data_IF_640293735450
#
_entry.id   IF_640293735450
#
_cell.length_a   1.000
_cell.length_b   1.000
_cell.length_c   1.000
_cell.angle_alpha   90.00
_cell.angle_beta   90.00
_cell.angle_gamma   90.00
#
_symmetry.space_group_name_H-M   'P 1'
#
loop_
_entity.id
_entity.type
_entity.pdbx_description
1 polymer ?
#
# COMPACT_ATOMS: atom_id res chain seq x y z
N UNK A 1 -19.12 31.59 -19.62
CA UNK A 1 -18.14 30.77 -20.25
C UNK A 1 -17.09 30.68 -19.98
N UNK A 2 -17.01 29.44 -19.00
CA UNK A 2 -16.26 28.68 -18.07
C UNK A 2 -16.38 27.48 -17.65
N UNK A 3 -16.03 26.50 -18.88
CA UNK A 3 -15.99 25.02 -18.56
C UNK A 3 -15.04 24.40 -18.09
N UNK A 4 -15.08 24.56 -16.59
CA UNK A 4 -14.09 23.35 -15.96
C UNK A 4 -14.67 22.22 -16.09
N UNK A 5 -13.93 20.90 -16.81
CA UNK A 5 -14.07 19.69 -16.97
C UNK A 5 -13.25 19.04 -15.94
N UNK A 6 -14.07 18.72 -14.71
CA UNK A 6 -13.41 17.63 -13.77
C UNK A 6 -13.51 16.56 -14.51
N UNK A 7 -11.91 15.92 -14.29
CA UNK A 7 -11.67 14.41 -15.01
C UNK A 7 -12.57 13.25 -14.37
N UNK A 8 -13.42 12.59 -14.84
CA UNK A 8 -14.18 11.72 -14.45
C UNK A 8 -12.88 10.08 -14.17
N UNK A 9 -12.87 10.01 -12.87
CA UNK A 9 -12.02 8.84 -12.24
C UNK A 9 -12.42 7.76 -11.85
N UNK A 10 -13.53 7.10 -12.51
CA UNK A 10 -13.79 5.60 -11.62
C UNK A 10 -14.42 4.17 -12.57
N UNK A 11 -13.33 4.37 -14.16
CA UNK A 11 -12.99 3.33 -14.82
C UNK A 11 -11.37 3.09 -14.79
N UNK A 12 -10.67 4.77 -14.75
CA UNK A 12 -9.08 3.91 -14.58
C UNK A 12 -8.34 3.57 -13.49
N UNK A 13 -8.92 3.07 -12.23
CA UNK A 13 -8.22 3.22 -11.00
C UNK A 13 -8.54 1.10 -11.30
N UNK A 14 -9.72 0.93 -11.28
CA UNK A 14 -9.40 -0.98 -11.61
C UNK A 14 -8.08 -1.11 -12.93
N UNK A 15 -8.43 -0.22 -13.43
CA UNK A 15 -7.41 -0.54 -14.80
C UNK A 15 -5.89 0.34 -14.29
N UNK A 16 -5.66 0.64 -13.32
CA UNK A 16 -4.39 1.46 -12.98
C UNK A 16 -3.97 0.03 -11.90
N UNK A 17 -4.65 -0.64 -11.18
CA UNK A 17 -4.21 -1.99 -9.96
C UNK A 17 -3.67 -2.76 -10.88
N UNK A 18 -4.82 -3.38 -11.86
CA UNK A 18 -4.35 -4.34 -13.10
C UNK A 18 -3.07 -4.51 -14.13
N UNK A 19 -3.31 -2.80 -13.95
CA UNK A 19 -2.41 -2.30 -15.31
C UNK A 19 -0.89 -2.48 -14.28
N UNK A 20 -1.01 -2.04 -13.20
CA UNK A 20 0.33 -2.20 -12.11
C UNK A 20 0.91 -2.95 -12.51
N UNK A 21 -0.14 -4.13 -11.69
CA UNK A 21 0.14 -5.75 -11.62
C UNK A 21 1.18 -7.06 -12.70
N UNK A 22 -0.16 -5.87 -13.75
CA UNK A 22 0.76 -6.74 -14.90
C UNK A 22 1.76 -6.01 -15.62
N UNK A 23 2.01 -4.89 -15.22
CA UNK A 23 2.83 -4.09 -15.39
C UNK A 23 4.83 -4.63 -14.62
N UNK A 24 4.05 -5.22 -13.09
CA UNK A 24 5.22 -5.64 -12.36
C UNK A 24 5.50 -7.03 -13.29
N UNK A 25 4.25 -8.26 -13.50
CA UNK A 25 4.64 -9.17 -14.01
C UNK A 25 5.33 -8.98 -15.80
N UNK A 26 4.82 -8.17 -16.52
CA UNK A 26 5.42 -8.12 -17.58
C UNK A 26 7.25 -7.10 -17.66
N UNK A 27 7.71 -6.81 -16.60
CA UNK A 27 9.20 -6.19 -16.06
C UNK A 27 9.74 -7.58 -16.00
N UNK A 28 9.10 -8.45 -15.17
CA UNK A 28 9.76 -9.44 -15.08
C UNK A 28 9.96 -10.69 -16.12
N UNK A 29 8.91 -10.29 -17.19
CA UNK A 29 9.00 -11.57 -17.93
C UNK A 29 10.12 -10.68 -19.30
N UNK A 30 10.11 -9.02 -19.13
CA UNK A 30 11.59 -9.10 -20.17
C UNK A 30 12.88 -8.99 -19.42
N UNK A 31 13.26 -9.32 -17.68
CA UNK A 31 13.87 -9.80 -17.46
C UNK A 31 14.64 -10.91 -18.01
N UNK A 32 13.78 -11.93 -17.61
CA UNK A 32 13.72 -13.41 -17.92
C UNK A 32 14.25 -13.29 -19.50
N UNK A 33 13.51 -12.87 -20.55
CA UNK A 33 13.96 -12.70 -21.82
C UNK A 33 15.31 -11.73 -22.24
N UNK A 34 15.95 -11.55 -21.61
CA UNK A 34 17.19 -11.12 -21.88
C UNK A 34 18.24 -11.74 -22.01
N UNK A 35 18.74 -11.84 -22.97
CA UNK A 35 20.82 -12.03 -23.11
C UNK A 35 21.38 -11.71 -21.76
N UNK A 36 22.50 -12.49 -21.83
CA UNK A 36 24.21 -12.04 -20.86
C UNK A 36 24.51 -10.45 -20.97
N UNK A 37 24.00 -9.81 -22.14
CA UNK A 37 25.07 -8.68 -22.56
C UNK A 37 24.13 -7.00 -22.36
N UNK A 38 22.65 -7.81 -22.15
CA UNK A 38 21.12 -6.63 -21.84
C UNK A 38 20.95 -7.16 -20.41
N UNK A 39 21.07 -7.97 -20.09
CA UNK A 39 20.16 -8.31 -18.60
C UNK A 39 20.48 -7.13 -17.79
N UNK A 40 21.81 -6.87 -17.77
CA UNK A 40 21.89 -5.40 -16.68
C UNK A 40 21.61 -4.51 -16.46
N UNK A 41 21.27 -3.97 -17.91
CA UNK A 41 21.11 -2.85 -18.55
C UNK A 41 18.99 -2.98 -18.23
N UNK A 42 18.34 -3.91 -18.41
CA UNK A 42 17.01 -4.10 -18.29
C UNK A 42 16.81 -3.86 -16.52
N UNK A 43 17.90 -4.89 -15.57
CA UNK A 43 17.83 -4.58 -14.25
C UNK A 43 17.73 -3.11 -13.84
N UNK A 44 18.78 -1.94 -14.40
CA UNK A 44 18.69 -0.71 -14.35
C UNK A 44 17.30 -0.20 -14.34
N UNK A 45 16.53 -0.65 -15.86
CA UNK A 45 15.31 0.15 -16.71
C UNK A 45 14.10 -0.48 -15.28
N UNK A 46 14.65 -1.62 -15.10
CA UNK A 46 13.08 -2.08 -13.81
C UNK A 46 13.26 -1.74 -12.69
N UNK A 47 14.71 -1.37 -12.25
CA UNK A 47 14.34 -0.57 -10.86
C UNK A 47 14.29 0.79 -10.84
N UNK A 48 14.63 1.83 -12.01
CA UNK A 48 14.10 2.61 -12.07
C UNK A 48 12.33 3.17 -12.37
N UNK A 49 11.84 2.22 -13.16
CA UNK A 49 10.48 1.68 -13.24
C UNK A 49 9.65 1.56 -11.51
N UNK A 50 10.39 0.83 -10.97
CA UNK A 50 9.78 0.63 -9.52
C UNK A 50 9.77 1.77 -8.78
N UNK A 51 10.84 2.66 -9.20
CA UNK A 51 11.09 3.65 -7.93
C UNK A 51 10.04 5.01 -8.49
N UNK A 52 9.39 4.62 -9.29
CA UNK A 52 8.71 5.68 -10.30
C UNK A 52 6.69 5.09 -9.49
N UNK A 53 7.21 3.87 -8.88
CA UNK A 53 5.37 3.23 -8.54
C UNK A 53 5.50 3.49 -7.34
N UNK A 54 4.89 4.51 -6.57
CA UNK A 54 4.52 4.76 -5.04
C UNK A 54 3.97 3.59 -4.27
N UNK A 55 2.86 2.84 -4.62
CA UNK A 55 2.81 1.33 -4.11
C UNK A 55 3.86 0.39 -4.02
N UNK A 56 4.81 0.02 -5.12
CA UNK A 56 5.31 -0.75 -5.36
C UNK A 56 6.54 0.12 -4.09
N UNK A 57 6.70 0.79 -4.01
CA UNK A 57 7.61 1.74 -3.21
C UNK A 57 7.18 0.85 -1.48
N UNK A 58 6.09 1.25 -1.69
CA UNK A 58 5.34 1.00 -0.23
C UNK A 58 5.84 -0.44 0.24
N UNK A 59 5.22 -1.67 -0.98
CA UNK A 59 5.54 -2.69 -0.74
C UNK A 59 7.26 -3.10 -0.08
N UNK A 60 8.35 -2.29 -0.70
CA UNK A 60 9.50 -2.97 -0.61
C UNK A 60 9.78 -2.31 0.61
N UNK A 61 9.33 -0.90 1.30
CA UNK A 61 9.08 -0.71 2.91
C UNK A 61 8.95 -1.58 3.56
N UNK A 62 7.71 -2.06 3.16
CA UNK A 62 6.94 -3.42 4.15
C UNK A 62 8.07 -4.55 3.86
N UNK A 63 8.65 -4.45 3.42
CA UNK A 63 9.31 -5.80 2.90
C UNK A 63 10.95 -5.44 3.97
N UNK A 64 11.55 -4.38 3.67
CA UNK A 64 12.34 -4.05 4.23
C UNK A 64 12.32 -3.89 5.83
N UNK A 65 11.10 -3.61 6.72
CA UNK A 65 10.83 -4.00 7.97
C UNK A 65 10.56 -5.12 7.99
N UNK A 66 10.14 -6.19 7.54
CA UNK A 66 9.65 -7.28 7.81
C UNK A 66 10.61 -8.11 8.48
N UNK A 67 12.01 -8.03 8.27
CA UNK A 67 12.96 -8.75 8.56
C UNK A 67 14.76 -7.79 8.71
N UNK A 68 14.63 -6.59 10.02
CA UNK A 68 15.38 -5.84 10.34
C UNK A 68 16.59 -6.28 9.56
N UNK A 69 17.11 -7.12 10.68
CA UNK A 69 18.50 -7.76 10.86
C UNK A 69 19.25 -8.67 9.81
N UNK A 70 18.66 -8.87 8.80
CA UNK A 70 18.81 -9.41 7.27
C UNK A 70 20.52 -8.82 7.09
N UNK A 71 21.76 -9.97 6.77
CA UNK A 71 23.23 -9.35 6.59
C UNK A 71 22.75 -9.39 5.04
N UNK A 72 22.56 -8.23 4.26
CA UNK A 72 22.22 -8.47 3.07
C UNK A 72 23.88 -8.71 2.25
N UNK A 73 25.32 -8.23 2.92
CA UNK A 73 26.66 -8.77 2.77
C UNK A 73 26.94 -9.92 2.86
N UNK A 74 25.93 -10.58 3.84
CA UNK A 74 26.64 -11.65 4.07
C UNK A 74 26.49 -12.80 2.96
N UNK A 75 24.73 -12.60 2.65
CA UNK A 75 23.88 -13.28 1.68
C UNK A 75 24.40 -12.97 0.34
N UNK A 76 24.88 -11.75 -0.14
CA UNK A 76 25.41 -11.24 -1.23
C UNK A 76 26.74 -12.24 -1.86
N UNK A 77 27.31 -12.07 -0.76
CA UNK A 77 28.91 -12.90 -0.78
C UNK A 77 28.60 -14.54 -0.61
N UNK A 78 27.76 -14.89 -0.71
CA UNK A 78 26.84 -16.25 -0.25
C UNK A 78 26.64 -16.40 -1.39
N UNK A 79 25.81 -16.08 -2.42
CA UNK A 79 25.95 -16.29 -4.03
C UNK A 79 26.87 -16.93 -5.09
N UNK A 80 27.95 -16.56 -4.63
CA UNK A 80 29.57 -17.36 -5.26
C UNK A 80 29.52 -18.40 -4.69
N UNK A 81 28.88 -19.37 -3.87
CA UNK A 81 29.24 -20.74 -3.39
C UNK A 81 27.76 -21.48 -3.60
N UNK A 82 27.78 -21.86 -4.76
CA UNK A 82 26.66 -22.74 -5.06
C UNK A 82 26.08 -24.00 -4.40
N UNK A 83 26.61 -24.54 -3.85
CA UNK A 83 26.55 -25.71 -2.44
C UNK A 83 26.29 -25.53 -1.48
N UNK A 84 26.46 -24.19 -0.82
CA UNK A 84 25.97 -23.51 0.36
C UNK A 84 25.33 -22.40 0.26
N UNK A 85 24.28 -22.26 -1.25
CA UNK A 85 23.22 -21.18 -1.43
C UNK A 85 22.31 -21.18 -0.74
N UNK A 86 21.80 -20.58 0.48
CA UNK A 86 20.33 -20.63 1.91
C UNK A 86 20.13 -19.34 1.69
N UNK A 87 19.01 -19.20 1.46
CA UNK A 87 18.05 -18.18 2.09
C UNK A 87 18.47 -18.11 3.36
N UNK A 88 18.53 -16.10 3.76
CA UNK A 88 18.76 -16.33 5.78
C UNK A 88 17.72 -15.74 5.77
N UNK A 89 16.59 -15.20 4.67
CA UNK A 89 15.54 -14.44 5.10
C UNK A 89 14.69 -15.75 5.54
N UNK A 90 13.87 -15.56 6.65
CA UNK A 90 13.03 -16.86 7.05
C UNK A 90 10.66 -16.02 6.46
N UNK A 91 11.05 -14.99 6.11
CA UNK A 91 10.07 -14.57 4.95
C UNK A 91 9.72 -14.49 3.69
N UNK A 92 8.95 -14.12 3.25
CA UNK A 92 9.16 -13.95 1.48
C UNK A 92 9.12 -12.84 1.22
N UNK A 93 8.66 -11.52 2.21
CA UNK A 93 8.69 -10.38 2.29
C UNK A 93 10.76 -9.85 2.75
N UNK A 94 11.18 -11.10 3.37
CA UNK A 94 12.74 -10.46 3.59
C UNK A 94 13.42 -11.42 2.22
N UNK A 95 13.17 -12.30 1.87
CA UNK A 95 14.04 -12.63 0.50
C UNK A 95 13.75 -11.08 -0.28
N UNK A 96 12.54 -10.75 -0.81
CA UNK A 96 11.77 -9.58 -1.90
C UNK A 96 13.09 -8.18 -1.67
N UNK A 97 12.83 -8.11 -0.08
CA UNK A 97 14.22 -6.91 0.18
C UNK A 97 15.51 -7.30 0.04
N UNK A 98 16.23 -8.52 0.35
CA UNK A 98 17.29 -9.08 -0.20
C UNK A 98 17.85 -8.74 -1.64
N UNK A 99 16.35 -9.65 -2.27
CA UNK A 99 16.87 -9.39 -4.24
C UNK A 99 16.99 -7.58 -4.40
N UNK A 100 15.81 -7.23 -3.58
CA UNK A 100 15.63 -5.79 -4.10
C UNK A 100 16.67 -4.71 -3.93
N UNK A 101 17.65 -5.27 -2.72
CA UNK A 101 18.75 -4.25 -2.50
C UNK A 101 19.95 -5.04 -3.69
N UNK A 102 20.43 -6.39 -4.09
CA UNK A 102 20.69 -6.76 -5.14
C UNK A 102 20.15 -6.20 -6.21
N UNK A 103 19.42 -6.14 -6.80
CA UNK A 103 18.83 -4.80 -8.30
C UNK A 103 19.24 -3.97 -8.14
N UNK A 104 19.09 -3.09 -6.83
CA UNK A 104 19.93 -2.12 -6.69
C UNK A 104 21.24 -1.96 -6.87
N UNK A 105 22.42 -2.91 -6.04
CA UNK A 105 23.68 -2.79 -6.57
C UNK A 105 24.15 -2.93 -8.12
N UNK A 106 22.93 -3.90 -8.70
CA UNK A 106 23.14 -4.60 -10.39
C UNK A 106 23.29 -2.68 -10.66
N UNK A 107 21.88 -2.21 -10.66
CA UNK A 107 21.85 -0.84 -11.40
C UNK A 107 22.61 -0.18 -11.01
N UNK A 108 23.12 0.62 -9.77
CA UNK A 108 24.08 1.39 -9.84
C UNK A 108 25.63 0.80 -10.21
N UNK A 109 25.90 -0.12 -10.28
CA UNK A 109 27.20 -0.85 -10.84
C UNK A 109 26.57 -0.40 -12.68
N UNK A 110 26.22 -0.81 -13.33
CA UNK A 110 25.75 -0.42 -14.46
C UNK A 110 25.76 1.03 -15.17
N UNK A 111 24.94 1.47 -14.31
CA UNK A 111 25.18 3.02 -14.47
C UNK A 111 26.82 3.71 -14.20
N UNK A 112 27.70 2.77 -13.53
CA UNK A 112 29.30 3.34 -13.52
C UNK A 112 30.28 2.73 -14.61
N UNK A 113 29.23 2.17 -15.24
CA UNK A 113 29.72 1.59 -16.50
C UNK A 113 30.46 -0.05 -16.69
N UNK A 114 30.04 -0.66 -15.05
CA UNK A 114 30.33 -1.77 -14.93
C UNK A 114 29.29 -2.37 -15.41
N UNK A 115 29.61 -3.71 -16.21
CA UNK A 115 28.86 -4.52 -17.23
C UNK A 115 29.09 -5.80 -16.52
N UNK A 116 28.01 -6.66 -17.09
CA UNK A 116 28.02 -8.43 -16.57
C UNK A 116 27.83 -8.93 -14.89
N UNK A 117 27.44 -7.79 -14.61
CA UNK A 117 26.91 -8.28 -12.85
C UNK A 117 26.25 -9.24 -12.73
N UNK A 118 25.04 -9.63 -13.67
CA UNK A 118 24.30 -10.75 -13.44
C UNK A 118 24.86 -11.81 -13.93
N UNK A 119 25.49 -11.71 -15.47
CA UNK A 119 26.59 -13.45 -15.36
C UNK A 119 27.68 -13.52 -14.66
N UNK A 120 27.95 -11.95 -13.74
CA UNK A 120 29.05 -12.78 -12.81
C UNK A 120 28.71 -13.70 -11.40
N UNK A 121 27.12 -13.05 -11.19
CA UNK A 121 26.13 -14.26 -10.75
C UNK A 121 26.40 -15.11 -10.54
N UNK A 122 25.61 -15.25 -11.95
CA UNK A 122 25.24 -16.25 -12.29
C UNK A 122 26.26 -17.55 -12.60
N UNK A 123 27.43 -16.95 -13.53
CA UNK A 123 28.70 -17.91 -13.40
C UNK A 123 28.96 -18.38 -12.25
N UNK A 124 28.76 -17.77 -11.00
CA UNK A 124 29.77 -18.08 -9.90
C UNK A 124 28.60 -19.60 -8.90
N UNK A 125 27.21 -19.46 -9.34
CA UNK A 125 25.89 -19.91 -8.92
C UNK A 125 26.05 -21.57 -9.83
N UNK A 126 26.34 -21.42 -11.48
CA UNK A 126 26.21 -22.17 -12.07
C UNK A 126 27.47 -22.70 -12.96
N UNK A 127 28.38 -22.11 -12.32
CA UNK A 127 30.17 -22.51 -13.30
C UNK A 127 30.42 -24.12 -13.05
N UNK A 128 29.45 -25.36 -12.11
CA UNK A 128 29.65 -26.65 -11.83
C UNK A 128 28.34 -27.29 -12.40
N UNK A 129 27.04 -26.60 -12.78
CA UNK A 129 26.19 -27.05 -13.20
C UNK A 129 25.91 -28.26 -14.75
N UNK A 130 26.46 -27.83 -15.10
CA UNK A 130 26.89 -28.17 -16.92
C UNK A 130 25.88 -27.47 -17.62
N UNK A 131 25.63 -26.58 -17.36
CA UNK A 131 24.63 -25.30 -18.47
C UNK A 131 26.25 -24.58 -19.03
N UNK A 132 26.13 -24.70 -20.32
CA UNK A 132 26.95 -24.92 -21.52
C UNK A 132 26.85 -23.28 -21.97
N UNK A 133 25.62 -22.55 -21.92
CA UNK A 133 25.36 -21.33 -22.53
C UNK A 133 25.25 -20.03 -21.60
N UNK A 134 26.24 -19.13 -21.74
CA UNK A 134 25.77 -18.07 -20.98
C UNK A 134 24.55 -17.90 -20.51
N UNK A 135 23.91 -17.03 -21.57
CA UNK A 135 21.66 -16.99 -21.57
C UNK A 135 21.77 -17.65 -20.83
N UNK A 136 21.51 -19.35 -20.45
CA UNK A 136 21.24 -20.43 -20.02
C UNK A 136 21.13 -20.32 -18.29
N UNK A 137 22.87 -19.53 -18.18
CA UNK A 137 23.09 -19.52 -16.66
C UNK A 137 22.68 -18.07 -16.31
N UNK A 138 22.70 -17.20 -16.83
CA UNK A 138 21.31 -15.79 -16.82
C UNK A 138 20.15 -16.21 -16.79
N UNK A 139 19.79 -16.69 -17.49
CA UNK A 139 17.92 -16.71 -17.39
C UNK A 139 17.83 -18.07 -16.09
N UNK A 140 18.32 -18.80 -15.77
CA UNK A 140 18.66 -19.46 -14.48
C UNK A 140 18.33 -18.04 -13.22
N UNK A 141 19.74 -17.71 -13.22
CA UNK A 141 19.69 -17.05 -12.51
C UNK A 141 18.20 -15.89 -12.04
N UNK A 142 18.18 -15.04 -13.33
CA UNK A 142 16.97 -14.55 -12.94
C UNK A 142 15.60 -15.30 -12.58
N UNK A 143 15.48 -16.51 -13.04
CA UNK A 143 14.32 -17.10 -12.45
C UNK A 143 14.38 -17.70 -10.99
N UNK A 144 15.75 -18.01 -11.07
CA UNK A 144 15.58 -18.66 -9.45
C UNK A 144 16.12 -17.38 -8.13
N UNK A 145 16.86 -16.09 -8.64
CA UNK A 145 16.49 -14.58 -7.69
C UNK A 145 15.69 -13.91 -7.88
N UNK A 146 15.50 -13.51 -9.06
CA UNK A 146 14.65 -12.25 -9.03
C UNK A 146 13.22 -12.78 -9.06
N UNK A 147 12.79 -14.04 -9.86
CA UNK A 147 10.85 -14.15 -9.50
C UNK A 147 10.52 -13.86 -8.25
N UNK A 148 11.11 -14.44 -7.07
CA UNK A 148 10.57 -14.23 -6.05
C UNK A 148 10.09 -13.25 -5.40
N UNK A 149 10.82 -11.82 -5.94
CA UNK A 149 10.15 -10.77 -5.54
C UNK A 149 9.33 -10.16 -6.52
N UNK A 150 9.26 -10.63 -7.94
CA UNK A 150 8.50 -9.96 -8.49
C UNK A 150 6.80 -10.60 -7.87
N UNK A 151 6.79 -12.20 -7.99
CA UNK A 151 5.93 -12.74 -7.31
C UNK A 151 4.97 -12.25 -5.74
N UNK A 152 6.63 -11.32 -5.36
CA UNK A 152 5.71 -10.98 -3.90
C UNK A 152 5.03 -9.69 -4.26
N UNK A 153 5.84 -8.88 -5.27
CA UNK A 153 5.38 -7.54 -5.51
C UNK A 153 4.14 -7.62 -6.25
N UNK A 154 3.66 -8.24 -6.97
CA UNK A 154 2.62 -8.70 -7.96
C UNK A 154 1.09 -9.09 -6.84
N UNK A 155 1.64 -10.26 -6.06
CA UNK A 155 0.65 -10.50 -4.98
C UNK A 155 0.45 -9.65 -3.89
N UNK A 156 1.26 -8.56 -3.38
CA UNK A 156 0.61 -7.43 -2.14
C UNK A 156 0.35 -6.27 -3.45
N UNK A 157 0.73 -5.89 -4.42
CA UNK A 157 -0.11 -5.46 -5.28
C UNK A 157 -1.56 -5.54 -5.36
N UNK A 158 -1.98 -6.65 -6.00
CA UNK A 158 -2.85 -7.24 -5.96
C UNK A 158 -4.29 -6.94 -4.53
N UNK A 159 -3.24 -7.64 -3.50
CA UNK A 159 -4.02 -7.33 -2.03
C UNK A 159 -4.03 -6.24 -1.27
N UNK A 160 -3.48 -5.82 -1.29
CA UNK A 160 -3.38 -4.26 -0.87
C UNK A 160 -4.18 -2.99 -1.70
N UNK A 161 -4.12 -3.22 -2.92
CA UNK A 161 -5.08 -2.72 -3.58
C UNK A 161 -6.78 -2.56 -3.68
N UNK A 162 -7.05 -4.00 -3.19
CA UNK A 162 -8.15 -4.12 -3.27
C UNK A 162 -8.76 -3.39 -2.10
N UNK A 163 -8.45 -3.80 -1.06
CA UNK A 163 -9.03 -2.47 0.23
C UNK A 163 -9.19 -1.56 -0.07
N UNK A 164 -7.90 -0.89 -0.61
CA UNK A 164 -8.14 0.48 -1.19
C UNK A 164 -8.95 1.62 -1.95
N UNK A 165 -9.17 0.13 -3.12
CA UNK A 165 -10.23 0.36 -4.39
C UNK A 165 -11.37 0.42 -3.88
N UNK A 166 -11.97 -0.96 -2.74
CA UNK A 166 -13.41 -0.75 -2.27
C UNK A 166 -13.47 0.31 -2.28
N UNK A 167 -12.67 0.68 -0.61
CA UNK A 167 -13.05 2.43 -0.03
C UNK A 167 -12.87 3.32 -0.85
N UNK A 168 -12.40 3.33 -1.68
CA UNK A 168 -12.48 4.86 -2.92
C UNK A 168 -13.84 4.50 -3.69
N UNK A 169 -14.27 3.38 -3.80
CA UNK A 169 -15.75 2.95 -4.23
C UNK A 169 -16.61 3.04 -3.22
N UNK A 170 -16.61 3.10 -1.98
CA UNK A 170 -17.22 3.84 -1.12
C UNK A 170 -17.40 4.89 -0.77
N UNK A 171 -16.38 5.56 -1.17
CA UNK A 171 -16.46 7.26 -1.12
C UNK A 171 -17.26 7.60 -2.12
N UNK A 172 -17.01 7.13 -3.57
CA UNK A 172 -17.85 7.61 -4.47
C UNK A 172 -19.28 7.11 -4.48
N UNK A 173 -19.34 6.09 -3.75
CA UNK A 173 -20.96 5.72 -3.19
C UNK A 173 -21.36 6.82 -2.71
N UNK A 174 -20.93 7.11 -1.38
CA UNK A 174 -21.28 7.95 -0.22
C UNK A 174 -21.20 9.32 -1.50
N UNK A 175 -20.14 10.09 -1.67
CA UNK A 175 -20.58 11.26 -2.56
C UNK A 175 -21.43 11.18 -3.59
N UNK A 176 -22.17 10.42 -4.41
CA UNK A 176 -22.69 10.28 -5.41
C UNK A 176 -24.18 10.42 -5.11
N UNK A 177 -24.51 9.06 -4.06
CA UNK A 177 -25.71 8.36 -4.07
C UNK A 177 -26.42 8.60 -2.17
N UNK A 178 -25.42 8.20 -1.53
CA UNK A 178 -25.82 8.52 -0.32
C UNK A 178 -25.51 9.50 0.78
N UNK A 179 -24.90 10.31 0.29
CA UNK A 179 -24.36 11.36 0.97
C UNK A 179 -25.55 12.49 1.91
N UNK A 180 -26.81 12.74 1.25
CA UNK A 180 -27.71 13.38 1.65
C UNK A 180 -28.81 12.51 2.65
N UNK A 181 -28.87 10.89 2.04
CA UNK A 181 -29.37 10.06 3.24
C UNK A 181 -28.48 9.76 4.24
N UNK A 182 -27.47 9.74 4.36
CA UNK A 182 -26.34 9.11 5.38
C UNK A 182 -26.36 10.09 6.47
N UNK A 183 -26.60 11.78 5.72
CA UNK A 183 -25.89 13.20 6.80
C UNK A 183 -27.40 13.21 7.46
N UNK A 184 -28.47 13.10 7.50
CA UNK A 184 -29.82 12.85 7.49
C UNK A 184 -29.83 12.07 8.57
N UNK A 185 -29.66 10.40 8.50
CA UNK A 185 -29.74 9.48 9.63
C UNK A 185 -28.76 9.79 10.47
N UNK A 186 -27.27 10.29 10.57
CA UNK A 186 -26.48 10.81 11.15
C UNK A 186 -26.84 12.48 12.12
N UNK A 187 -28.04 12.84 11.54
CA UNK A 187 -28.32 14.65 12.16
C UNK A 187 -29.49 13.80 13.03
N UNK A 188 -30.61 12.73 12.91
CA UNK A 188 -31.15 12.19 13.63
C UNK A 188 -30.75 11.35 14.56
N UNK A 189 -29.88 10.77 14.32
CA UNK A 189 -29.29 9.78 15.95
C UNK A 189 -28.64 10.36 16.53
N UNK A 190 -27.48 11.79 15.97
CA UNK A 190 -27.11 12.67 16.95
C UNK A 190 -28.16 13.32 17.66
N UNK A 191 -29.22 13.76 17.33
CA UNK A 191 -30.45 14.28 17.96
C UNK A 191 -30.94 13.55 18.92
N UNK A 192 -31.05 12.11 18.99
CA UNK A 192 -31.68 11.03 19.55
C UNK A 192 -30.46 10.87 20.93
N UNK A 193 -29.54 11.26 20.96
CA UNK A 193 -28.61 10.99 21.98
C UNK A 193 -27.33 9.91 21.59
N UNK A 194 -27.87 9.40 20.68
CA UNK A 194 -26.48 7.76 19.67
C UNK A 194 -25.55 8.65 19.52
N UNK A 195 -24.64 8.17 19.33
CA UNK A 195 -23.36 8.41 18.52
C UNK A 195 -23.55 8.12 17.15
N UNK A 196 -23.84 9.33 16.40
CA UNK A 196 -23.83 9.51 15.15
C UNK A 196 -22.75 8.95 13.76
N UNK A 197 -21.40 8.82 14.51
CA UNK A 197 -20.58 8.25 14.27
C UNK A 197 -20.94 7.10 13.39
N UNK A 198 -21.84 5.83 14.16
CA UNK A 198 -22.07 4.32 14.14
C UNK A 198 -22.83 4.64 13.12
N UNK A 199 -23.93 5.71 12.30
CA UNK A 199 -24.23 5.45 11.08
C UNK A 199 -23.51 5.31 10.32
N UNK A 200 -21.84 5.76 9.83
CA UNK A 200 -21.59 5.77 8.66
C UNK A 200 -20.56 4.78 9.07
N UNK A 201 -19.98 4.09 10.26
CA UNK A 201 -19.10 2.99 10.79
C UNK A 201 -20.24 1.75 10.15
N UNK A 202 -21.31 1.98 10.55
CA UNK A 202 -22.07 0.33 10.33
C UNK A 202 -23.05 0.48 8.86
N UNK A 203 -22.32 1.81 7.79
CA UNK A 203 -22.72 2.21 6.56
C UNK A 203 -21.42 0.71 5.54
N UNK A 204 -20.11 1.67 6.02
CA UNK A 204 -18.89 1.20 5.56
C UNK A 204 -18.62 -0.43 6.35
N UNK A 205 -18.86 -0.67 7.24
CA UNK A 205 -18.93 -2.13 7.46
C UNK A 205 -19.79 -2.95 6.22
N UNK A 206 -21.30 -2.64 6.29
CA UNK A 206 -22.09 -3.35 5.52
C UNK A 206 -21.43 -3.39 4.05
N UNK A 207 -20.91 -2.30 3.72
CA UNK A 207 -20.60 -1.98 2.18
C UNK A 207 -18.83 -3.06 1.94
N UNK A 208 -18.31 -3.02 3.04
CA UNK A 208 -17.12 -3.87 3.13
C UNK A 208 -17.62 -5.46 2.88
N UNK A 209 -18.69 -5.84 3.68
CA UNK A 209 -19.16 -7.23 3.93
C UNK A 209 -19.75 -7.68 2.34
N UNK A 210 -20.51 -6.72 1.88
CA UNK A 210 -21.05 -7.10 0.76
C UNK A 210 -20.45 -6.92 -0.54
N UNK A 211 -19.49 -6.18 -0.33
CA UNK A 211 -18.72 -6.12 -1.85
C UNK A 211 -17.73 -6.66 -2.38
N UNK A 212 -17.06 -7.33 -1.10
CA UNK A 212 -16.43 -8.49 -1.30
C UNK A 212 -15.98 -9.36 0.28
N UNK A 213 -16.76 -9.66 0.82
CA UNK A 213 -16.80 -10.36 2.24
C UNK A 213 -15.57 -10.15 2.90
N UNK A 214 -14.91 -8.88 2.97
CA UNK A 214 -14.12 -8.37 4.30
C UNK A 214 -14.92 -7.74 5.09
N UNK A 215 -14.16 -8.69 6.33
CA UNK A 215 -15.20 -8.41 7.53
C UNK A 215 -13.46 -7.87 8.31
N UNK A 216 -14.10 -6.62 8.89
CA UNK A 216 -13.13 -5.80 9.41
C UNK A 216 -12.95 -6.15 11.13
N UNK A 217 -11.94 -5.68 11.79
CA UNK A 217 -11.86 -5.80 12.66
C UNK A 217 -11.04 -4.20 13.47
N UNK A 218 -11.99 -3.28 13.81
CA UNK A 218 -11.46 -1.75 14.51
C UNK A 218 -12.78 -1.47 15.38
N UNK A 219 -14.20 -2.23 15.51
CA UNK A 219 -14.70 -1.46 16.31
C UNK A 219 -15.51 -2.37 17.67
N UNK A 220 -15.40 -2.05 18.45
CA UNK A 220 -16.28 -2.38 19.95
C UNK A 220 -17.92 -2.62 19.83
N UNK A 221 -17.62 -3.86 19.09
CA UNK A 221 -18.52 -4.25 18.10
C UNK A 221 -19.11 -5.36 17.62
N UNK A 222 -17.86 -5.12 16.59
CA UNK A 222 -17.90 -5.94 15.37
C UNK A 222 -17.20 -7.56 16.18
N UNK A 223 -18.76 -7.86 16.34
CA UNK A 223 -18.46 -9.53 16.81
C UNK A 223 -17.14 -10.38 16.08
N UNK A 224 -16.26 -11.28 16.51
CA UNK A 224 -15.42 -11.82 16.06
C UNK A 224 -15.78 -12.50 15.29
N UNK A 225 -15.89 -12.30 14.00
CA UNK A 225 -15.83 -13.25 13.31
C UNK A 225 -14.59 -13.66 12.87
N UNK A 226 -14.24 -15.32 12.76
CA UNK A 226 -12.99 -16.14 13.13
C UNK A 226 -12.42 -16.24 11.24
N UNK A 227 -12.12 -14.78 11.08
CA UNK A 227 -11.58 -15.07 9.72
C UNK A 227 -9.73 -14.93 10.18
N UNK A 228 -9.15 -15.49 9.13
CA UNK A 228 -7.25 -15.90 9.73
C UNK A 228 -7.04 -14.46 9.49
N UNK A 229 -7.70 -13.57 8.53
CA UNK A 229 -7.02 -12.52 7.77
C UNK A 229 -8.04 -10.70 7.89
N UNK A 230 -8.76 -10.46 9.01
CA UNK A 230 -9.38 -9.18 9.10
C UNK A 230 -8.59 -7.71 8.12
N UNK A 231 -9.64 -7.34 7.56
CA UNK A 231 -9.13 -5.87 7.00
C UNK A 231 -9.27 -5.08 8.47
N UNK A 232 -7.95 -4.39 8.60
CA UNK A 232 -7.86 -3.52 9.74
C UNK A 232 -8.40 -1.84 9.20
N UNK A 233 -9.83 -1.66 8.99
CA UNK A 233 -10.27 -0.30 8.92
C UNK A 233 -11.55 0.73 9.46
N UNK A 234 -11.65 1.52 9.80
CA UNK A 234 -12.34 2.39 10.45
C UNK A 234 -13.07 3.50 10.17
N UNK A 235 -14.21 3.93 9.83
CA UNK A 235 -14.55 5.40 9.77
C UNK A 235 -14.39 6.74 10.87
N UNK A 236 -14.01 7.50 10.37
CA UNK A 236 -13.94 8.59 11.90
C UNK A 236 -14.99 9.58 10.91
N UNK A 237 -15.49 10.81 12.03
CA UNK A 237 -16.33 11.92 11.34
C UNK A 237 -15.45 12.91 11.76
N UNK A 238 -15.25 13.70 10.42
CA UNK A 238 -14.59 15.10 10.66
C UNK A 238 -15.46 16.37 10.58
N UNK A 239 -16.28 16.69 12.00
CA UNK A 239 -17.32 17.50 12.17
C UNK A 239 -16.58 19.00 12.58
N UNK A 240 -15.74 19.31 12.96
CA UNK A 240 -14.97 20.50 13.57
C UNK A 240 -13.33 20.37 13.29
N UNK A 241 -13.45 21.37 13.51
CA UNK A 241 -11.76 22.34 13.45
C UNK A 241 -10.43 21.84 13.70
N UNK A 242 -11.14 20.59 15.36
CA UNK A 242 -10.17 20.39 16.27
C UNK A 242 -9.75 18.90 15.53
N UNK A 243 -10.46 18.38 14.79
CA UNK A 243 -10.50 16.55 14.52
C UNK A 243 -10.32 15.31 15.39
N UNK A 244 -10.65 15.79 16.90
CA UNK A 244 -10.67 15.19 18.20
C UNK A 244 -11.40 13.58 17.17
N UNK A 245 -11.94 13.21 16.81
CA UNK A 245 -12.86 12.49 16.82
C UNK A 245 -12.10 11.75 15.30
N UNK A 246 -11.43 12.20 14.69
CA UNK A 246 -10.61 11.55 13.59
C UNK A 246 -9.07 11.46 14.45
N UNK A 247 -9.02 12.19 15.30
CA UNK A 247 -7.43 11.57 15.69
C UNK A 247 -7.72 10.38 16.97
N UNK A 248 -8.58 10.02 17.24
CA UNK A 248 -9.03 8.98 18.21
C UNK A 248 -9.20 7.99 17.23
N UNK A 249 -10.09 8.29 16.07
CA UNK A 249 -10.45 6.66 15.41
C UNK A 249 -8.77 6.59 14.79
N UNK A 250 -8.29 7.90 14.81
CA UNK A 250 -6.03 7.16 14.19
C UNK A 250 -6.28 6.03 15.06
N UNK A 251 -5.67 6.53 16.52
CA UNK A 251 -5.29 5.87 17.63
C UNK A 251 -5.72 4.47 17.51
N UNK A 252 -7.19 4.58 17.61
CA UNK A 252 -7.46 3.09 18.14
C UNK A 252 -7.47 2.10 16.41
N UNK A 253 -7.38 2.90 15.59
CA UNK A 253 -6.93 2.02 14.24
C UNK A 253 -5.58 1.58 14.15
N UNK A 254 -4.28 2.35 14.90
CA UNK A 254 -3.02 1.70 15.02
C UNK A 254 -2.80 0.86 16.15
N UNK A 255 -3.88 1.07 17.43
CA UNK A 255 -3.69 -0.43 18.37
C UNK A 255 -4.30 -1.21 17.75
N UNK A 256 -5.45 -1.37 17.08
CA UNK A 256 -6.11 -3.10 16.61
C UNK A 256 -5.20 -3.07 15.66
N UNK A 257 -4.52 -2.50 14.11
CA UNK A 257 -3.19 -2.95 13.76
C UNK A 257 -2.44 -4.09 14.47
N UNK A 258 -1.77 -3.09 15.60
CA UNK A 258 -0.87 -4.00 16.50
C UNK A 258 -1.28 -5.17 17.37
N UNK A 259 -2.55 -5.09 17.63
CA UNK A 259 -3.10 -6.33 17.97
C UNK A 259 -3.41 -7.42 17.05
N UNK A 260 -3.80 -7.37 15.69
CA UNK A 260 -3.60 -7.93 14.95
C UNK A 260 -2.42 -8.23 14.11
N UNK A 261 -1.26 -8.23 14.84
CA UNK A 261 -0.10 -7.99 13.92
C UNK A 261 0.41 -7.57 12.58
N UNK A 262 -0.60 -6.63 12.05
CA UNK A 262 -1.01 -5.93 11.16
C UNK A 262 0.32 -4.45 11.00
N UNK A 263 0.76 -4.33 9.67
CA UNK A 263 1.41 -3.13 9.65
C UNK A 263 0.82 -1.94 8.76
N UNK A 264 -0.24 -2.29 8.20
CA UNK A 264 -1.72 -1.79 7.33
C UNK A 264 -2.51 -2.04 7.45
N UNK A 265 -2.86 -0.55 7.76
CA UNK A 265 -4.47 0.08 8.13
C UNK A 265 -5.35 1.18 7.72
N UNK A 266 -6.32 1.33 7.52
CA UNK A 266 -7.17 2.52 6.59
C UNK A 266 -8.08 3.06 7.20
N UNK A 267 -8.31 4.31 7.03
CA UNK A 267 -8.55 5.07 7.99
C UNK A 267 -9.00 5.90 6.90
N UNK A 268 -10.84 5.84 7.29
CA UNK A 268 -11.97 6.01 5.93
C UNK A 268 -12.22 8.03 6.93
N UNK A 269 -12.15 9.46 5.82
CA UNK A 269 -12.47 10.48 6.94
C UNK A 269 -13.63 10.87 6.23
N UNK A 270 -14.44 10.49 6.94
CA UNK A 270 -16.36 11.58 6.56
C UNK A 270 -15.93 13.35 6.80
N UNK A 271 -15.78 13.43 5.71
CA UNK A 271 -15.90 15.08 5.90
C UNK A 271 -17.52 15.62 6.14
N UNK A 272 -17.66 15.99 7.32
CA UNK A 272 -19.12 16.78 7.11
C UNK A 272 -18.57 18.28 7.05
N UNK A 273 -17.86 18.90 6.75
CA UNK A 273 -17.23 20.37 6.88
C UNK A 273 -17.60 20.61 4.92
N UNK A 274 -17.63 22.31 4.53
CA UNK A 274 -17.03 22.54 3.94
C UNK A 274 -15.87 22.92 3.69
N UNK A 275 -14.48 22.74 4.70
CA UNK A 275 -13.20 22.45 3.79
C UNK A 275 -12.84 21.47 3.30
N UNK A 276 -11.44 21.69 2.53
CA UNK A 276 -10.71 21.19 1.75
C UNK A 276 -10.01 20.11 2.59
N UNK A 277 -10.09 18.70 3.18
CA UNK A 277 -8.73 17.86 3.59
C UNK A 277 -8.26 17.60 2.74
N UNK A 278 -7.12 18.04 3.02
CA UNK A 278 -5.79 17.23 2.35
C UNK A 278 -4.67 16.33 2.83
N UNK A 279 -4.85 14.97 1.97
CA UNK A 279 -4.35 14.35 2.25
C UNK A 279 -2.27 14.65 1.85
N UNK A 280 -1.86 13.97 3.03
CA UNK A 280 -0.30 13.94 2.29
C UNK A 280 0.04 13.70 1.54
N UNK A 281 1.71 13.84 1.09
CA UNK A 281 1.83 13.61 -0.32
C UNK A 281 2.14 12.36 -0.35
N UNK A 282 2.25 11.54 0.79
CA UNK A 282 2.50 10.15 0.78
C UNK A 282 0.97 9.39 0.91
N UNK A 283 -0.20 8.62 0.23
CA UNK A 283 -0.87 8.46 0.84
C UNK A 283 -1.10 7.40 2.11
N UNK A 284 -0.48 7.91 3.24
CA UNK A 284 -0.20 6.82 4.62
C UNK A 284 0.43 8.26 5.44
N UNK A 285 0.02 7.97 6.55
CA UNK A 285 0.31 8.07 7.41
C UNK A 285 1.19 7.19 8.20
N UNK A 286 2.39 7.15 8.83
CA UNK A 286 3.19 6.10 9.53
C UNK A 286 3.01 6.25 11.13
N UNK A 287 2.85 5.49 11.93
CA UNK A 287 2.73 5.63 13.55
C UNK A 287 2.73 3.67 14.02
N UNK A 288 3.76 3.88 14.75
CA UNK A 288 3.86 2.96 15.58
C UNK A 288 4.16 1.73 14.70
N UNK A 289 5.07 1.63 13.70
CA UNK A 289 5.27 0.23 12.84
C UNK A 289 4.09 0.27 11.99
N UNK A 290 2.88 1.24 11.90
CA UNK A 290 1.78 0.75 10.92
C UNK A 290 1.62 1.57 10.03
N UNK A 291 1.37 1.39 9.20
CA UNK A 291 1.29 2.52 7.30
C UNK A 291 -0.66 2.22 7.79
N UNK A 292 -1.18 3.81 7.99
CA UNK A 292 -2.70 3.98 7.48
C UNK A 292 -2.76 4.84 6.55
N UNK A 293 -3.10 4.13 5.50
CA UNK A 293 -3.65 4.71 4.39
C UNK A 293 -5.56 5.55 4.91
N UNK A 294 -5.28 6.52 4.18
CA UNK A 294 -6.27 7.62 4.45
C UNK A 294 -7.14 7.65 3.32
N UNK A 295 -8.13 7.68 3.26
CA UNK A 295 -9.66 7.64 2.35
C UNK A 295 -10.25 8.65 2.63
N UNK A 296 -10.97 9.96 2.21
CA UNK A 296 -11.34 11.01 2.61
C UNK A 296 -12.75 10.87 1.99
N UNK A 297 -13.71 11.05 2.46
CA UNK A 297 -15.31 11.17 2.31
C UNK A 297 -16.05 12.34 2.25
N UNK A 298 -16.66 13.23 1.22
CA UNK A 298 -17.21 14.56 1.09
C UNK A 298 -18.72 14.08 1.47
N UNK A 299 -18.96 13.74 2.60
CA UNK A 299 -20.37 13.45 3.49
C UNK A 299 -20.89 14.85 3.54
N UNK A 300 -20.65 16.08 3.98
CA UNK A 300 -21.11 17.19 4.07
C UNK A 300 -22.34 17.63 2.49
N UNK A 301 -23.79 17.70 3.02
CA UNK A 301 -25.04 17.71 1.73
C UNK A 301 -24.95 18.64 0.93
N UNK A 302 -24.92 18.02 -0.16
CA UNK A 302 -24.97 19.51 -1.70
C UNK A 302 -25.69 20.13 -1.46
N UNK A 303 -26.40 20.94 -0.60
CA UNK A 303 -27.32 21.98 -0.99
C UNK A 303 -26.39 22.84 0.39
N UNK A 304 -25.64 22.65 1.26
CA UNK A 304 -25.07 23.66 2.34
C UNK A 304 -24.16 24.17 1.14
N UNK A 305 -23.97 25.42 1.05
CA UNK A 305 -22.61 26.54 0.41
C UNK A 305 -21.69 26.05 1.44
N UNK A 306 -20.70 25.87 1.30
CA UNK A 306 -19.44 25.92 1.97
C UNK A 306 -19.25 27.15 2.54
N UNK A 307 -19.12 27.25 3.88
CA UNK A 307 -18.34 28.11 4.87
C UNK A 307 -16.74 28.09 4.17
N UNK A 308 -16.56 29.39 4.33
CA UNK A 308 -15.23 30.33 3.58
C UNK A 308 -14.12 28.40 3.29
N UNK A 309 -14.20 28.20 2.48
CA UNK A 309 -13.29 26.99 1.80
C UNK A 309 -11.53 27.18 2.36
N UNK A 310 -11.09 26.34 3.27
CA UNK A 310 -10.42 25.82 4.18
C UNK A 310 -9.31 24.93 3.78
N UNK A 311 -8.04 25.24 3.38
CA UNK A 311 -7.51 23.84 3.26
C UNK A 311 -7.14 23.18 4.88
N UNK A 312 -7.13 22.02 4.98
CA UNK A 312 -6.78 21.64 6.59
C UNK A 312 -5.83 20.17 5.98
N UNK A 313 -4.87 20.74 6.52
CA UNK A 313 -3.69 18.90 6.09
C UNK A 313 -3.86 18.17 7.05
N UNK A 314 -4.46 16.97 7.01
CA UNK A 314 -4.61 15.58 7.49
C UNK A 314 -3.67 14.93 8.50
N UNK A 315 -2.47 14.94 8.23
CA UNK A 315 -1.57 14.63 8.65
C UNK A 315 -1.13 16.02 10.18
N UNK A 316 -1.20 17.32 10.43
CA UNK A 316 -1.34 18.23 10.96
C UNK A 316 -2.07 17.89 12.09
N UNK A 317 -3.37 17.33 11.37
CA UNK A 317 -4.41 17.41 12.24
C UNK A 317 -4.35 16.24 13.36
N UNK A 318 -3.65 14.98 12.97
CA UNK A 318 -3.18 13.77 13.36
C UNK A 318 -2.11 13.93 14.11
N UNK A 319 -1.21 14.72 14.08
CA UNK A 319 -0.81 14.90 14.82
C UNK A 319 -0.26 16.15 16.14
N UNK A 320 -1.75 16.67 15.92
CA UNK A 320 -2.02 18.14 16.97
C UNK A 320 -2.83 16.95 18.04
N UNK A 321 -4.10 16.24 17.38
CA UNK A 321 -4.73 15.58 18.28
C UNK A 321 -4.24 14.68 19.45
N UNK A 322 -3.33 13.83 18.82
CA UNK A 322 -2.04 13.12 20.01
C UNK A 322 -1.23 14.07 20.76
N UNK A 323 -0.92 15.12 20.88
CA UNK A 323 -0.25 15.96 21.64
C UNK A 323 -0.92 16.71 22.83
N UNK A 324 -1.89 16.58 22.63
CA UNK A 324 -3.41 17.25 23.32
C UNK A 324 -3.54 16.18 24.67
N UNK A 325 -3.48 14.48 24.16
CA UNK A 325 -3.82 13.51 25.46
C UNK A 325 -2.79 13.21 25.88
N UNK A 326 -1.50 14.03 25.76
CA UNK A 326 -0.23 13.07 26.55
C UNK A 326 0.05 14.01 27.45
N UNK A 327 -0.83 15.15 28.41
CA UNK A 327 -0.80 16.37 29.24
C UNK A 327 -1.47 15.62 30.39
#
# INVERSE_FOLDING_TARGET
MFHGGWNRGTGDDVSYLERLQGDVTGRYGRLADRDEDTVDHEVALTRDWIDTQPMVRAVLAEAAAAEPDLDYEAWRAGLGKPRDFRWPARTEAGRAWLIWRLMNDIAEAERAGAVQQVLGYASQMYGGSGLRSLTSMTQGFVERIFQPLFDHLADRVGRGGVALYRLERYAARVEWFDRDRLYADFEAARSGGDAGEEVYERDLQRFLFLDGGLVTQAHAGSRPLDTADPLICRGAVYAGPDGAAVAAGFDQLVAAAREHERTVAYLVVLNLTGHLLRTPPEPYVEAAGVHVHLVVVRAQPRAEPPAEPRVVELAGLLAAGRAGTAG
#
